data_IF_655146123332
#
_entry.id   IF_655146123332
#
_cell.length_a   1.000
_cell.length_b   1.000
_cell.length_c   1.000
_cell.angle_alpha   90.00
_cell.angle_beta   90.00
_cell.angle_gamma   90.00
#
_symmetry.space_group_name_H-M   'P 1'
#
loop_
_entity.id
_entity.type
_entity.pdbx_description
1 polymer ?
#
# COMPACT_ATOMS: atom_id res chain seq x y z
N UNK A 1 -12.16 0.88 -6.36
CA UNK A 1 -12.20 1.81 -7.25
C UNK A 1 -13.17 2.03 -8.24
N UNK A 2 -13.63 0.59 -9.23
CA UNK A 2 -14.56 1.22 -10.06
C UNK A 2 -16.10 1.35 -9.49
N UNK A 3 -16.39 1.64 -8.36
CA UNK A 3 -17.88 1.59 -7.66
C UNK A 3 -17.80 2.86 -7.50
N UNK A 4 -17.02 3.36 -6.88
CA UNK A 4 -16.96 5.29 -6.61
C UNK A 4 -16.59 6.06 -7.96
N UNK A 5 -16.24 5.11 -8.71
CA UNK A 5 -16.33 6.18 -10.27
C UNK A 5 -17.23 5.75 -10.96
N UNK A 6 -18.47 4.57 -10.92
CA UNK A 6 -19.55 4.55 -11.02
C UNK A 6 -20.64 5.24 -10.37
N UNK A 7 -20.59 5.73 -8.89
CA UNK A 7 -21.10 6.93 -8.41
C UNK A 7 -20.74 8.28 -8.84
N UNK A 8 -19.13 8.15 -9.06
CA UNK A 8 -19.04 9.56 -9.95
C UNK A 8 -19.78 9.67 -11.10
N UNK A 9 -20.39 9.04 -11.84
CA UNK A 9 -21.02 8.93 -13.11
C UNK A 9 -20.11 8.77 -14.30
N UNK A 10 -18.81 7.91 -14.02
CA UNK A 10 -18.29 7.53 -15.28
C UNK A 10 -19.08 6.58 -16.20
N UNK A 11 -18.86 6.56 -17.56
CA UNK A 11 -19.50 5.64 -18.39
C UNK A 11 -18.11 4.53 -17.98
N UNK A 12 -18.54 3.68 -18.09
CA UNK A 12 -17.87 1.94 -18.51
C UNK A 12 -18.90 1.18 -19.23
N UNK A 13 -18.27 0.45 -19.99
CA UNK A 13 -18.10 -0.62 -20.54
C UNK A 13 -18.59 -1.88 -20.00
N UNK A 14 -20.07 -2.34 -19.48
CA UNK A 14 -20.21 -3.16 -18.94
C UNK A 14 -19.96 -4.59 -19.44
N UNK A 15 -19.71 -4.63 -20.30
CA UNK A 15 -19.30 -6.32 -20.91
C UNK A 15 -17.46 -6.43 -20.07
N UNK A 16 -16.49 -5.39 -20.13
CA UNK A 16 -15.61 -5.37 -19.56
C UNK A 16 -15.50 -5.37 -18.12
N UNK A 17 -16.21 -4.56 -17.86
CA UNK A 17 -16.32 -4.51 -16.07
C UNK A 17 -16.54 -5.63 -15.88
N UNK A 18 -17.53 -6.63 -16.65
CA UNK A 18 -18.26 -8.01 -15.52
C UNK A 18 -17.06 -9.07 -16.34
N UNK A 19 -16.47 -8.87 -17.39
CA UNK A 19 -15.73 -10.10 -17.60
C UNK A 19 -14.40 -9.99 -16.30
N UNK A 20 -14.17 -8.87 -15.88
CA UNK A 20 -13.01 -8.56 -14.98
C UNK A 20 -13.39 -9.57 -13.72
N UNK A 21 -13.73 -9.76 -13.40
CA UNK A 21 -14.52 -10.66 -12.10
C UNK A 21 -13.70 -9.87 -10.52
N UNK A 22 -13.72 -8.25 -10.72
CA UNK A 22 -13.49 -7.37 -9.77
C UNK A 22 -14.87 -7.21 -8.68
N UNK A 23 -15.94 -8.03 -9.44
CA UNK A 23 -16.91 -7.93 -8.58
C UNK A 23 -17.49 -9.16 -7.89
N UNK A 24 -17.47 -9.38 -6.97
CA UNK A 24 -17.68 -10.49 -5.84
C UNK A 24 -18.94 -9.29 -4.98
N UNK A 25 -19.82 -8.86 -5.15
CA UNK A 25 -21.01 -8.59 -3.54
C UNK A 25 -20.85 -9.40 -3.09
N UNK A 26 -19.92 -9.01 -1.95
CA UNK A 26 -20.55 -10.16 -0.70
C UNK A 26 -22.20 -9.66 -0.46
N UNK A 27 -22.66 -10.79 -1.02
CA UNK A 27 -24.07 -10.50 -0.41
C UNK A 27 -24.95 -10.61 1.03
N UNK A 28 -25.21 -9.52 0.91
CA UNK A 28 -25.89 -9.12 2.71
C UNK A 28 -26.64 -10.33 2.61
N UNK A 29 -26.92 -11.22 4.24
CA UNK A 29 -27.43 -11.93 4.32
C UNK A 29 -28.70 -12.10 4.31
N UNK A 30 -29.87 -12.39 3.34
CA UNK A 30 -31.24 -12.64 3.42
C UNK A 30 -31.65 -13.78 3.66
N UNK A 31 -32.04 -14.18 4.87
CA UNK A 31 -32.34 -15.67 5.47
C UNK A 31 -33.39 -16.51 4.34
N UNK A 32 -33.64 -16.21 3.11
CA UNK A 32 -34.60 -16.24 2.37
C UNK A 32 -34.42 -16.89 1.17
N UNK A 33 -33.10 -16.50 0.78
CA UNK A 33 -32.54 -16.99 -0.93
C UNK A 33 -31.91 -18.31 -1.10
N UNK A 34 -33.30 -19.07 -1.79
CA UNK A 34 -32.69 -20.21 -2.17
C UNK A 34 -32.01 -20.02 -3.40
N UNK A 35 -31.17 -20.73 -3.71
CA UNK A 35 -29.89 -21.13 -4.56
C UNK A 35 -30.29 -21.54 -5.92
N UNK A 36 -31.16 -20.44 -6.48
CA UNK A 36 -31.00 -20.25 -7.68
C UNK A 36 -30.67 -19.14 -8.59
N UNK A 37 -29.74 -19.45 -9.49
CA UNK A 37 -29.23 -18.90 -10.44
C UNK A 37 -27.71 -18.02 -9.95
N UNK A 38 -26.97 -18.77 -9.61
CA UNK A 38 -25.37 -18.83 -10.15
C UNK A 38 -24.87 -20.04 -11.73
N UNK A 39 -24.31 -19.06 -12.42
CA UNK A 39 -24.00 -19.32 -13.79
C UNK A 39 -23.59 -20.68 -13.43
N UNK A 40 -23.17 -21.62 -13.11
CA UNK A 40 -22.88 -22.84 -13.16
C UNK A 40 -21.78 -23.35 -15.04
N UNK A 41 -20.34 -23.01 -14.49
CA UNK A 41 -19.33 -23.41 -16.02
C UNK A 41 -19.92 -24.65 -15.74
N UNK A 42 -20.19 -25.23 -16.68
CA UNK A 42 -20.34 -27.18 -16.42
C UNK A 42 -19.73 -26.81 -18.05
N UNK A 43 -18.71 -27.97 -16.94
CA UNK A 43 -17.62 -28.72 -18.16
C UNK A 43 -17.88 -29.89 -16.96
N UNK A 44 -18.90 -30.79 -18.39
CA UNK A 44 -19.71 -31.56 -17.73
C UNK A 44 -19.41 -32.92 -17.76
N UNK A 45 -19.56 -33.52 -16.15
CA UNK A 45 -19.45 -34.48 -15.85
C UNK A 45 -19.00 -34.62 -14.06
N UNK A 46 -18.49 -33.96 -13.19
CA UNK A 46 -18.27 -33.51 -11.74
C UNK A 46 -18.93 -33.19 -10.84
N UNK A 47 -19.88 -34.04 -10.24
CA UNK A 47 -20.08 -32.78 -8.85
C UNK A 47 -19.28 -31.93 -7.82
N UNK A 48 -19.43 -30.67 -7.81
CA UNK A 48 -17.49 -29.99 -6.94
C UNK A 48 -18.06 -30.30 -5.33
N UNK A 49 -16.72 -31.30 -5.30
CA UNK A 49 -16.67 -31.76 -3.89
C UNK A 49 -16.51 -31.18 -2.99
N UNK A 50 -16.82 -31.33 -1.49
CA UNK A 50 -16.05 -30.43 -0.57
C UNK A 50 -14.55 -30.35 -0.44
N UNK A 51 -13.55 -31.03 -1.55
CA UNK A 51 -12.52 -30.57 -1.59
C UNK A 51 -12.42 -29.26 -2.51
N UNK A 52 -13.29 -28.70 -3.29
CA UNK A 52 -12.73 -27.79 -4.10
C UNK A 52 -13.13 -26.08 -2.78
N UNK A 53 -14.03 -26.16 -2.32
CA UNK A 53 -14.07 -25.59 -1.49
C UNK A 53 -12.51 -25.43 -0.24
N UNK A 54 -12.39 -26.15 -0.17
CA UNK A 54 -11.08 -26.63 0.68
C UNK A 54 -9.94 -25.86 -0.35
N UNK A 55 -9.83 -26.49 -1.43
CA UNK A 55 -8.77 -26.60 -1.96
C UNK A 55 -8.75 -24.07 -2.10
N UNK A 56 -9.72 -23.84 -2.84
CA UNK A 56 -9.84 -22.44 -2.60
C UNK A 56 -9.28 -21.94 -1.26
N UNK A 57 -9.74 -22.20 -0.14
CA UNK A 57 -9.77 -21.23 1.20
C UNK A 57 -8.01 -21.91 1.38
N UNK A 58 -7.54 -23.10 0.86
CA UNK A 58 -5.95 -23.80 0.74
C UNK A 58 -5.22 -22.65 -0.34
N UNK A 59 -5.47 -22.26 -1.35
CA UNK A 59 -5.29 -21.50 -2.25
C UNK A 59 -4.74 -20.05 -2.01
N UNK A 60 -6.24 -19.53 -1.36
CA UNK A 60 -6.24 -17.76 -1.13
C UNK A 60 -5.00 -17.67 0.45
N UNK A 61 -5.20 -18.93 1.22
CA UNK A 61 -4.06 -18.78 2.57
C UNK A 61 -2.63 -18.88 1.85
N UNK A 62 -2.48 -19.50 0.62
CA UNK A 62 -0.90 -19.36 0.45
C UNK A 62 -0.53 -18.62 -0.66
N UNK A 63 -1.81 -18.13 -0.96
CA UNK A 63 -1.95 -16.64 -2.16
C UNK A 63 -1.01 -15.17 -0.78
N UNK A 64 -2.36 -15.09 0.61
CA UNK A 64 -1.68 -14.24 1.40
C UNK A 64 0.02 -14.57 1.72
N UNK A 65 0.22 -15.91 2.46
CA UNK A 65 1.54 -15.84 2.42
C UNK A 65 2.58 -15.73 1.58
N UNK A 66 2.62 -15.85 0.00
CA UNK A 66 2.84 -15.58 -1.04
C UNK A 66 3.02 -13.77 -1.25
N UNK A 67 2.26 -13.13 -0.87
CA UNK A 67 2.01 -11.56 -1.40
C UNK A 67 2.50 -10.81 -0.06
N UNK A 68 2.63 -11.84 1.33
CA UNK A 68 3.49 -10.97 2.63
C UNK A 68 5.10 -11.54 1.86
N UNK A 69 5.11 -12.76 1.52
CA UNK A 69 6.77 -12.92 0.98
C UNK A 69 7.33 -11.86 0.12
N UNK A 70 6.29 -11.83 -0.63
CA UNK A 70 6.66 -10.41 -1.52
C UNK A 70 6.68 -9.24 -1.35
N UNK A 71 6.15 -8.87 -0.40
CA UNK A 71 5.50 -7.71 0.40
C UNK A 71 7.43 -7.14 1.28
N UNK A 72 7.59 -8.43 2.00
CA UNK A 72 9.25 -8.36 2.50
C UNK A 72 10.06 -8.96 1.67
N UNK A 73 10.67 -9.09 1.10
CA UNK A 73 11.20 -10.03 0.14
C UNK A 73 11.75 -9.57 -1.20
N UNK A 74 10.30 -8.83 -1.91
CA UNK A 74 10.34 -8.55 -2.95
C UNK A 74 12.06 -7.87 -3.89
N UNK A 75 12.29 -7.39 -4.81
CA UNK A 75 12.94 -6.61 -5.27
C UNK A 75 12.14 -5.01 -5.37
N UNK A 76 13.34 -4.43 -4.73
CA UNK A 76 12.93 -2.91 -5.12
C UNK A 76 13.98 -2.23 -6.17
N UNK A 77 12.88 -1.68 -6.98
CA UNK A 77 13.48 -0.95 -8.24
C UNK A 77 14.42 0.63 -7.58
N UNK A 78 15.38 0.82 -8.19
CA UNK A 78 16.12 1.87 -8.12
C UNK A 78 16.43 2.55 -9.63
N UNK A 79 15.43 3.58 -9.88
CA UNK A 79 15.66 4.03 -11.54
C UNK A 79 16.66 4.84 -11.74
N UNK A 80 17.09 5.34 -10.99
CA UNK A 80 18.79 6.32 -10.75
C UNK A 80 20.52 4.99 -10.69
N UNK A 81 20.03 4.14 -10.54
CA UNK A 81 20.87 3.34 -10.24
C UNK A 81 21.06 2.06 -11.74
N UNK A 82 21.73 1.90 -12.35
CA UNK A 82 22.59 1.34 -12.82
C UNK A 82 22.20 -0.57 -12.83
N UNK A 83 21.33 -1.54 -13.49
CA UNK A 83 21.31 -2.84 -12.62
C UNK A 83 20.16 -2.73 -11.62
N UNK A 84 19.64 -1.40 -11.52
CA UNK A 84 18.49 -1.16 -10.51
C UNK A 84 17.15 -1.75 -10.99
N UNK A 85 16.66 -2.04 -11.93
CA UNK A 85 15.47 -2.92 -12.81
C UNK A 85 15.48 -2.28 -13.95
N UNK A 86 15.82 -0.89 -13.94
CA UNK A 86 15.61 -0.59 -15.42
C UNK A 86 16.61 -0.65 -16.60
N UNK A 87 16.63 -0.61 -17.52
CA UNK A 87 17.49 -0.48 -19.15
C UNK A 87 18.51 1.09 -18.71
N UNK A 88 19.79 0.41 -19.27
CA UNK A 88 21.01 1.26 -19.05
C UNK A 88 20.41 2.62 -19.87
N UNK A 89 19.93 3.15 -20.77
CA UNK A 89 19.24 4.41 -21.48
C UNK A 89 18.42 4.42 -20.75
N UNK A 90 17.27 3.90 -19.71
CA UNK A 90 16.35 4.78 -19.31
C UNK A 90 17.08 5.18 -17.82
N UNK A 91 18.20 4.39 -17.34
CA UNK A 91 18.31 4.96 -16.20
C UNK A 91 19.51 6.28 -16.50
N UNK A 92 20.36 6.50 -17.64
CA UNK A 92 20.86 7.76 -18.07
C UNK A 92 19.68 8.61 -18.51
N UNK A 93 18.29 8.94 -19.24
CA UNK A 93 17.48 9.49 -19.17
C UNK A 93 17.46 10.05 -17.56
N UNK A 94 16.73 9.38 -16.97
CA UNK A 94 16.16 10.02 -15.70
C UNK A 94 17.30 10.65 -14.95
N UNK A 95 18.27 10.25 -14.95
CA UNK A 95 20.43 10.83 -14.47
C UNK A 95 19.52 12.20 -15.23
N UNK A 96 19.66 12.59 -16.32
CA UNK A 96 19.68 13.31 -17.05
C UNK A 96 18.38 14.53 -16.57
N UNK A 97 17.42 13.60 -16.28
CA UNK A 97 15.99 14.50 -16.05
C UNK A 97 16.46 15.16 -14.88
N UNK A 98 17.12 14.76 -13.56
CA UNK A 98 17.12 15.23 -12.75
C UNK A 98 18.18 16.12 -12.67
N UNK A 99 18.96 16.49 -13.50
CA UNK A 99 19.29 18.04 -14.03
C UNK A 99 18.61 19.35 -14.69
N UNK A 100 17.32 18.58 -14.65
CA UNK A 100 16.32 20.21 -15.68
C UNK A 100 15.30 20.59 -14.27
N UNK A 101 15.10 21.87 -14.25
CA UNK A 101 14.07 22.52 -13.65
C UNK A 101 12.69 22.33 -13.51
N UNK A 102 12.29 21.00 -13.72
CA UNK A 102 11.03 20.70 -13.45
C UNK A 102 10.26 21.44 -12.00
N UNK A 103 9.30 21.69 -12.02
CA UNK A 103 8.70 22.27 -10.61
C UNK A 103 8.60 20.96 -10.23
N UNK A 104 8.68 20.52 -8.74
CA UNK A 104 8.37 19.76 -7.82
C UNK A 104 7.67 20.50 -6.55
N UNK A 105 6.39 19.77 -5.79
CA UNK A 105 6.19 20.18 -4.90
C UNK A 105 7.65 19.54 -3.25
N UNK A 106 7.89 20.55 -2.64
CA UNK A 106 9.09 20.10 -1.43
C UNK A 106 7.99 20.85 -0.30
N UNK A 107 8.27 19.94 0.93
CA UNK A 107 7.58 19.89 1.74
C UNK A 107 8.54 20.87 2.75
N UNK A 108 8.06 22.11 3.05
CA UNK A 108 8.42 23.23 4.02
C UNK A 108 8.22 23.06 5.14
N UNK A 109 9.55 23.23 6.23
CA UNK A 109 9.61 23.34 7.72
C UNK A 109 8.40 23.55 8.58
N UNK A 110 7.18 24.46 8.04
CA UNK A 110 6.27 24.65 8.56
C UNK A 110 4.59 23.61 8.08
N UNK A 111 5.62 22.36 7.68
CA UNK A 111 4.59 21.39 6.82
C UNK A 111 3.85 21.89 5.73
N UNK A 112 3.85 23.28 4.64
CA UNK A 112 3.12 23.62 4.10
C UNK A 112 3.77 22.64 2.49
N UNK A 113 2.78 22.76 1.62
CA UNK A 113 4.08 22.28 0.26
C UNK A 113 4.23 23.39 -0.72
N UNK A 114 5.07 23.50 -1.08
CA UNK A 114 5.77 24.57 -1.96
C UNK A 114 6.09 23.91 -3.50
N UNK A 115 5.52 24.63 -4.67
CA UNK A 115 6.28 24.23 -5.81
C UNK A 115 7.61 24.85 -5.82
N UNK A 116 8.23 24.30 -5.83
CA UNK A 116 9.95 24.48 -6.14
C UNK A 116 10.60 23.55 -7.93
N UNK A 117 11.44 24.48 -8.06
CA UNK A 117 12.10 24.44 -9.39
C UNK A 117 13.48 24.35 -9.21
N UNK A 118 14.06 24.58 -7.76
CA UNK A 118 15.37 24.87 -7.92
C UNK A 118 15.33 24.64 -6.10
N UNK A 119 16.08 24.02 -5.60
CA UNK A 119 17.58 23.18 -6.06
C UNK A 119 17.21 22.33 -6.70
N UNK A 120 17.92 22.01 -7.54
CA UNK A 120 17.63 20.61 -8.47
C UNK A 120 17.78 18.99 -7.86
N UNK A 121 16.70 18.02 -7.81
CA UNK A 121 16.45 17.04 -7.26
C UNK A 121 17.86 15.72 -6.75
N UNK A 122 18.63 15.71 -8.22
CA UNK A 122 19.82 14.86 -8.19
C UNK A 122 19.47 13.15 -7.40
N UNK A 123 18.22 12.60 -7.41
CA UNK A 123 18.05 11.36 -6.69
C UNK A 123 18.13 11.94 -5.15
N UNK A 124 17.56 12.68 -4.81
CA UNK A 124 17.14 12.90 -3.09
C UNK A 124 15.81 12.17 -2.80
N UNK A 125 15.62 11.73 -1.72
CA UNK A 125 14.28 11.25 -1.41
C UNK A 125 13.41 12.06 -1.66
N UNK A 126 12.39 12.03 -1.47
CA UNK A 126 10.74 12.58 -1.41
C UNK A 126 10.48 13.00 -0.02
N UNK A 127 10.44 13.75 -0.06
CA UNK A 127 9.55 14.36 1.39
C UNK A 127 8.83 13.79 1.71
N UNK A 128 8.14 13.39 3.07
CA UNK A 128 6.80 12.94 3.28
C UNK A 128 6.66 13.97 4.46
N UNK A 129 5.44 14.09 4.66
CA UNK A 129 4.61 14.46 6.12
C UNK A 129 4.63 13.55 6.47
N UNK A 130 4.32 14.32 8.25
CA UNK A 130 4.16 13.43 9.15
C UNK A 130 2.85 13.14 8.90
N UNK A 131 2.09 13.07 8.67
CA UNK A 131 0.54 12.26 8.41
C UNK A 131 0.27 11.63 7.38
N UNK A 132 1.83 11.32 6.77
CA UNK A 132 1.42 10.02 5.19
C UNK A 132 1.25 9.12 5.69
N UNK A 133 0.03 8.69 4.88
CA UNK A 133 -0.36 7.13 4.84
C UNK A 133 0.72 6.02 4.31
N UNK A 134 1.49 5.49 4.84
CA UNK A 134 2.77 3.98 4.24
C UNK A 134 1.77 2.85 4.35
N UNK A 135 2.50 2.22 2.99
CA UNK A 135 1.11 0.63 2.73
C UNK A 135 1.99 -0.48 3.88
N UNK A 136 1.45 -1.49 4.29
CA UNK A 136 1.91 -2.44 5.35
C UNK A 136 3.04 -3.00 4.99
N UNK A 137 3.45 -3.34 3.74
CA UNK A 137 4.34 -4.03 2.82
C UNK A 137 5.24 -2.78 3.55
N UNK A 138 5.18 -1.83 3.68
CA UNK A 138 6.90 -1.07 3.65
C UNK A 138 7.36 -1.63 5.27
N UNK A 139 6.45 -1.98 6.35
CA UNK A 139 6.43 -2.29 7.67
C UNK A 139 6.66 -3.40 7.94
N UNK A 140 6.34 -4.43 6.60
CA UNK A 140 6.71 -6.10 6.99
C UNK A 140 8.20 -6.06 6.52
N UNK A 141 8.62 -5.29 5.88
CA UNK A 141 10.15 -5.27 5.16
C UNK A 141 11.03 -4.51 6.26
N UNK A 142 10.50 -3.50 6.98
CA UNK A 142 11.82 -2.89 8.05
C UNK A 142 11.54 -3.89 8.65
N UNK A 143 10.57 -5.18 9.09
CA UNK A 143 10.74 -6.31 10.16
C UNK A 143 11.67 -7.14 9.89
N UNK A 144 11.70 -6.91 8.63
CA UNK A 144 12.50 -8.73 8.03
C UNK A 144 13.04 -7.93 8.04
N UNK A 145 13.89 -6.82 7.35
CA UNK A 145 15.20 -6.75 6.73
C UNK A 145 15.78 -5.42 8.00
N UNK A 146 16.44 -5.74 8.84
CA UNK A 146 17.30 -4.57 9.19
C UNK A 146 18.12 -4.14 8.62
N UNK A 147 18.41 -3.97 7.27
CA UNK A 147 19.22 -3.31 6.32
C UNK A 147 18.42 -2.28 5.55
N UNK A 148 17.13 -2.73 5.25
CA UNK A 148 15.78 -1.91 4.98
C UNK A 148 15.65 -0.73 6.23
N UNK A 149 16.17 0.37 5.70
CA UNK A 149 15.95 1.79 6.40
C UNK A 149 15.79 2.70 5.91
N UNK A 150 14.99 3.35 5.77
CA UNK A 150 14.40 4.43 4.48
C UNK A 150 14.28 5.54 5.34
N UNK A 151 15.39 6.57 4.93
CA UNK A 151 15.37 7.78 5.86
C UNK A 151 14.44 8.92 6.28
N UNK A 152 13.49 9.04 4.65
CA UNK A 152 12.27 9.48 5.00
C UNK A 152 11.00 9.52 5.29
N UNK A 153 10.95 8.05 5.63
CA UNK A 153 9.94 7.66 6.72
C UNK A 153 10.79 7.31 8.19
N UNK A 154 11.89 6.79 8.70
CA UNK A 154 11.99 6.80 9.84
C UNK A 154 12.36 8.59 10.37
N UNK A 155 13.57 9.51 9.47
CA UNK A 155 13.73 10.82 10.24
C UNK A 155 12.18 11.77 10.28
N UNK A 156 11.94 11.45 8.84
CA UNK A 156 11.11 12.30 8.93
C UNK A 156 11.17 13.51 7.96
N UNK A 157 10.48 14.58 7.11
CA UNK A 157 11.12 16.54 7.19
C UNK A 157 11.17 16.20 5.45
N UNK A 158 11.54 17.02 5.17
CA UNK A 158 12.04 17.85 3.62
C UNK A 158 12.95 16.61 3.33
N UNK A 159 12.96 15.35 2.93
CA UNK A 159 13.36 14.64 2.60
C UNK A 159 15.09 14.62 2.40
N UNK A 160 15.63 15.97 2.65
CA UNK A 160 17.22 15.97 2.07
C UNK A 160 18.25 15.62 3.10
N UNK A 161 19.09 14.85 2.43
CA UNK A 161 20.78 14.63 3.20
C UNK A 161 20.51 13.23 3.55
N UNK A 162 19.07 12.68 4.13
CA UNK A 162 19.38 11.03 4.36
C UNK A 162 18.56 10.01 3.66
N UNK A 163 19.41 8.98 2.98
CA UNK A 163 18.68 8.29 2.03
C UNK A 163 18.44 7.20 2.62
N UNK A 164 19.58 6.23 3.91
CA UNK A 164 19.14 5.62 4.91
C UNK A 164 19.56 5.97 6.40
N UNK A 165 18.35 5.99 7.24
CA UNK A 165 18.43 6.52 8.03
C UNK A 165 19.48 5.56 9.31
N UNK A 166 20.27 6.10 10.21
CA UNK A 166 21.15 5.59 10.92
C UNK A 166 19.86 4.68 12.00
N UNK A 167 20.83 3.75 12.65
CA UNK A 167 19.77 2.81 13.80
C UNK A 167 19.76 3.07 15.18
N UNK A 168 20.23 4.08 15.15
CA UNK A 168 19.75 4.98 16.75
C UNK A 168 18.44 5.71 16.60
N UNK A 169 18.26 5.47 15.17
CA UNK A 169 16.70 6.01 15.54
C UNK A 169 14.99 5.07 15.42
N UNK A 170 15.91 4.08 15.19
CA UNK A 170 14.91 2.58 15.52
C UNK A 170 14.08 2.77 14.35
N UNK A 171 12.94 2.21 14.45
CA UNK A 171 11.64 1.93 13.41
C UNK A 171 11.15 2.94 13.55
N UNK A 172 10.66 3.76 14.52
CA UNK A 172 9.73 4.79 15.13
C UNK A 172 8.21 3.87 15.72
N UNK A 173 7.19 5.03 15.97
CA UNK A 173 6.39 3.89 16.08
C UNK A 173 5.48 4.38 14.75
N UNK A 174 4.28 3.22 15.03
CA UNK A 174 3.65 3.35 13.75
C UNK A 174 2.18 2.86 14.10
N UNK A 175 0.68 3.40 13.70
CA UNK A 175 -0.37 2.68 14.33
C UNK A 175 -1.09 2.40 13.01
N UNK A 176 -2.08 1.30 12.68
CA UNK A 176 -2.78 0.81 11.99
C UNK A 176 -3.81 1.92 11.44
N UNK A 177 -4.46 2.32 9.88
CA UNK A 177 -5.45 3.09 10.02
C UNK A 177 -6.60 2.13 9.67
N UNK A 178 -7.37 2.15 10.39
CA UNK A 178 -8.67 1.00 10.85
C UNK A 178 -9.57 1.14 9.77
N UNK A 179 -9.76 2.08 9.07
CA UNK A 179 -10.82 2.59 8.26
C UNK A 179 -10.53 1.90 6.69
N UNK A 180 -9.38 1.40 6.68
CA UNK A 180 -9.02 0.82 5.23
C UNK A 180 -8.33 -0.16 5.19
N UNK A 181 -8.97 -1.64 6.17
CA UNK A 181 -8.80 -3.02 6.15
C UNK A 181 -7.44 -3.27 6.39
N UNK A 182 -6.67 -2.04 7.19
CA UNK A 182 -5.38 -2.88 7.89
C UNK A 182 -4.41 -2.77 6.98
N UNK A 183 -4.33 -2.10 5.73
CA UNK A 183 -3.62 -2.14 4.40
C UNK A 183 -2.46 -0.82 4.49
N UNK A 184 -2.79 0.22 5.61
CA UNK A 184 -2.42 1.88 5.64
C UNK A 184 -1.51 1.78 7.35
N UNK A 185 -0.30 1.90 6.92
CA UNK A 185 -0.30 2.64 8.41
C UNK A 185 0.25 4.31 8.57
N UNK A 186 0.56 5.29 9.67
CA UNK A 186 0.65 6.37 9.71
C UNK A 186 1.43 6.15 11.37
N UNK A 187 2.61 7.48 11.05
CA UNK A 187 3.82 7.48 11.98
C UNK A 187 2.90 8.27 13.27
N UNK A 188 2.89 7.49 14.91
CA UNK A 188 2.82 8.42 15.86
C UNK A 188 3.93 9.19 16.06
N UNK A 189 3.32 10.72 16.31
CA UNK A 189 3.90 11.42 16.64
C UNK A 189 4.77 11.55 18.37
N UNK A 190 5.12 11.47 18.73
CA UNK A 190 5.46 11.16 20.66
C UNK A 190 4.68 12.52 21.35
N UNK A 191 4.60 13.34 20.61
CA UNK A 191 3.25 14.45 21.42
C UNK A 191 1.93 13.98 21.48
N UNK A 192 1.77 12.75 20.58
CA UNK A 192 0.56 12.12 20.61
C UNK A 192 0.38 10.85 20.96
N UNK A 193 1.32 10.44 21.84
CA UNK A 193 1.84 8.99 22.15
C UNK A 193 0.76 8.76 23.39
N UNK A 194 0.66 9.99 24.43
CA UNK A 194 -0.19 9.71 25.28
C UNK A 194 -1.54 9.81 25.56
N UNK A 195 -2.09 10.61 23.95
CA UNK A 195 -3.45 10.74 24.47
C UNK A 195 -4.31 9.56 23.84
N UNK A 196 -4.03 8.36 23.84
CA UNK A 196 -4.67 7.39 23.05
C UNK A 196 -4.83 6.16 23.56
N UNK A 197 -4.24 5.61 24.52
CA UNK A 197 -4.17 4.77 25.69
C UNK A 197 -5.69 4.17 25.74
N UNK A 198 -6.50 5.27 25.84
CA UNK A 198 -7.83 4.57 27.25
C UNK A 198 -9.07 4.40 25.56
N UNK A 199 -8.83 4.27 24.60
CA UNK A 199 -10.15 4.16 23.34
C UNK A 199 -10.23 2.75 22.86
N UNK A 200 -9.33 2.03 23.17
CA UNK A 200 -9.19 0.22 22.98
C UNK A 200 -9.99 -0.45 24.02
N UNK A 201 -10.04 -0.33 24.90
CA UNK A 201 -10.74 -0.90 26.05
C UNK A 201 -12.39 -0.97 26.57
N UNK A 202 -13.04 -0.89 25.74
CA UNK A 202 -14.71 -0.51 26.14
C UNK A 202 -15.60 -0.98 24.48
N UNK A 203 -15.32 -2.03 24.61
CA UNK A 203 -16.84 -2.96 23.53
C UNK A 203 -16.68 -4.10 23.63
N UNK A 204 -17.23 -4.41 25.20
CA UNK A 204 -17.10 -5.90 25.18
C UNK A 204 -18.25 -5.75 26.67
N UNK A 205 -19.06 -4.94 26.41
CA UNK A 205 -20.62 -5.67 27.44
C UNK A 205 -21.69 -4.68 26.95
N UNK A 206 -22.28 -5.64 26.22
CA UNK A 206 -24.12 -5.59 25.73
C UNK A 206 -24.73 -7.19 25.94
N UNK A 207 -25.53 -7.20 27.03
CA UNK A 207 -26.01 -8.49 27.57
C UNK A 207 -26.70 -9.34 26.38
#
# INVERSE_FOLDING_TARGET
>A
MVREARKAGMPFDEEKVQTSNLFTEDPEPNPDMQPKDTPQLKVEGQAVHESDVSRSKVQSATWHEEMHRLAAKGRVHDSLTFGGGLSRLAVCAWRLMEFMPFRRMDLQQDGSWKAISWPLPRGETRDMSHDCHIHSSVMKRMEADASYRPGNLIVGGGGRGCRKAPDSYGMGVWRPVLNGGGEAYIKVHPSNADSNVDECVDGRNIK
#
